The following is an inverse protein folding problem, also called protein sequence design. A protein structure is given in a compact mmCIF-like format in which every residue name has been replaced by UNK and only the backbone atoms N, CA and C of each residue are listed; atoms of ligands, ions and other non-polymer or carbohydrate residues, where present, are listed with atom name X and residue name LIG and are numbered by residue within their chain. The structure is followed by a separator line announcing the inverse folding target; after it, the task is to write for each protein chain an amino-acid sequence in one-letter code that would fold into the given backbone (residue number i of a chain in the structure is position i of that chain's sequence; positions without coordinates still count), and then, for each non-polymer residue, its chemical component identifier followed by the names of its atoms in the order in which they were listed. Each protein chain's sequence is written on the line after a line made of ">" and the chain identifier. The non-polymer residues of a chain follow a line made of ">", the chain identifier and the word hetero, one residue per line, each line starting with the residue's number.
data_IF_173748866288
#
_entry.id   IF_173748866288
#
_cell.length_a   1.000
_cell.length_b   1.000
_cell.length_c   1.000
_cell.angle_alpha   90.00
_cell.angle_beta   90.00
_cell.angle_gamma   90.00
#
_symmetry.space_group_name_H-M   'P 1'
#
loop_
_entity.id
_entity.type
_entity.pdbx_description
1 polymer ?
#
# COMPACT_ATOMS: atom_id res chain seq x y z
N UNK A 1 10.48 -24.84 -21.40
CA UNK A 1 9.98 -23.40 -20.98
C UNK A 1 10.58 -22.82 -20.45
N UNK A 2 11.08 -21.36 -20.14
CA UNK A 2 11.80 -20.43 -19.88
C UNK A 2 10.99 -20.70 -18.08
N UNK A 3 11.74 -20.88 -17.20
CA UNK A 3 11.33 -20.49 -15.91
C UNK A 3 11.36 -18.93 -15.44
N UNK A 4 9.93 -18.43 -14.66
CA UNK A 4 9.92 -17.25 -14.54
C UNK A 4 10.29 -17.59 -13.05
N UNK A 5 11.30 -16.07 -12.87
CA UNK A 5 11.81 -15.98 -11.51
C UNK A 5 10.83 -14.94 -10.66
N UNK A 6 10.06 -14.90 -9.67
CA UNK A 6 9.71 -14.12 -9.06
C UNK A 6 10.27 -13.08 -7.45
N UNK A 7 10.45 -12.73 -7.21
CA UNK A 7 11.15 -11.74 -6.16
C UNK A 7 10.00 -11.56 -4.99
N UNK A 8 10.18 -12.03 -3.76
CA UNK A 8 9.17 -11.76 -3.02
C UNK A 8 9.70 -11.12 -1.77
N UNK A 9 8.85 -9.86 -1.64
CA UNK A 9 8.87 -8.96 -0.59
C UNK A 9 8.69 -8.89 0.81
N UNK A 10 9.18 -9.51 2.21
CA UNK A 10 8.06 -9.25 3.22
C UNK A 10 8.81 -9.23 4.49
N UNK A 11 8.18 -7.74 4.59
CA UNK A 11 8.21 -7.51 5.51
C UNK A 11 8.17 -7.42 6.97
N UNK A 12 8.77 -7.94 8.27
CA UNK A 12 9.06 -8.57 9.46
C UNK A 12 8.80 -7.98 10.92
N UNK A 13 7.52 -7.54 11.39
CA UNK A 13 7.67 -7.21 12.31
C UNK A 13 6.87 -7.73 13.36
N UNK A 14 6.36 -8.57 14.32
CA UNK A 14 5.43 -9.04 15.01
C UNK A 14 5.83 -9.42 16.11
N UNK A 15 4.41 -9.67 16.91
CA UNK A 15 4.54 -9.68 18.58
C UNK A 15 3.99 -11.02 18.61
N UNK A 16 3.55 -12.08 17.91
CA UNK A 16 2.80 -13.23 18.02
C UNK A 16 3.33 -13.89 16.56
N UNK A 17 4.32 -15.02 17.31
CA UNK A 17 4.64 -16.15 16.27
C UNK A 17 3.59 -16.72 15.34
N UNK A 18 4.07 -17.69 14.34
CA UNK A 18 3.27 -18.00 13.59
C UNK A 18 3.06 -17.47 12.00
N UNK A 19 2.72 -16.38 12.70
CA UNK A 19 2.70 -15.34 11.34
C UNK A 19 3.13 -15.61 9.95
N UNK A 20 4.65 -15.49 9.84
CA UNK A 20 5.38 -15.90 8.98
C UNK A 20 5.50 -16.87 8.07
N UNK A 21 4.85 -17.89 8.82
CA UNK A 21 4.75 -19.48 8.52
C UNK A 21 3.49 -19.63 7.68
N UNK A 22 2.44 -18.97 8.33
CA UNK A 22 1.73 -18.62 7.11
C UNK A 22 1.95 -18.27 6.28
N UNK A 23 2.41 -17.23 6.20
CA UNK A 23 2.59 -16.42 4.72
C UNK A 23 3.74 -17.24 3.94
N UNK A 24 4.67 -17.96 4.12
CA UNK A 24 5.33 -18.39 3.80
C UNK A 24 5.08 -19.83 3.29
N UNK A 25 3.05 -20.71 3.91
CA UNK A 25 2.99 -21.84 3.73
C UNK A 25 2.18 -21.20 2.35
N UNK A 26 1.27 -20.53 2.39
CA UNK A 26 0.48 -19.88 1.21
C UNK A 26 1.58 -19.68 -0.11
N UNK A 27 2.81 -19.03 0.05
CA UNK A 27 3.44 -19.36 -1.23
C UNK A 27 4.12 -20.66 -1.71
N UNK A 28 4.23 -21.33 -0.55
CA UNK A 28 4.17 -22.73 -1.08
C UNK A 28 3.27 -23.41 -1.85
N UNK A 29 1.78 -22.86 -1.52
CA UNK A 29 0.50 -23.61 -1.92
C UNK A 29 0.29 -23.01 -3.71
N UNK A 30 0.91 -21.97 -3.97
CA UNK A 30 0.92 -21.29 -5.12
C UNK A 30 1.08 -22.35 -6.51
N UNK A 31 0.04 -22.36 -7.42
CA UNK A 31 -0.05 -23.33 -8.76
C UNK A 31 1.22 -22.83 -9.41
N UNK A 32 2.49 -22.93 -9.34
CA UNK A 32 3.87 -22.21 -9.98
C UNK A 32 4.67 -22.65 -11.07
N UNK A 33 4.00 -23.93 -11.44
CA UNK A 33 4.58 -24.66 -12.57
C UNK A 33 5.23 -23.87 -13.50
N UNK A 34 6.71 -23.94 -13.24
CA UNK A 34 7.63 -22.91 -13.99
C UNK A 34 7.98 -22.06 -13.71
N UNK A 35 7.85 -21.30 -12.04
CA UNK A 35 7.49 -20.51 -11.38
C UNK A 35 9.25 -20.49 -10.46
N UNK A 36 10.13 -19.90 -10.23
CA UNK A 36 10.85 -19.86 -8.75
C UNK A 36 10.96 -18.59 -8.06
N UNK A 37 10.71 -18.78 -6.93
CA UNK A 37 10.35 -17.88 -6.14
C UNK A 37 12.11 -17.75 -5.33
N UNK A 38 12.06 -15.98 -5.28
CA UNK A 38 13.09 -16.00 -4.34
C UNK A 38 12.92 -14.83 -3.37
N UNK A 39 12.61 -15.43 -2.09
CA UNK A 39 11.74 -14.82 -1.24
C UNK A 39 12.84 -14.27 -0.21
N UNK A 40 12.64 -13.06 -0.31
CA UNK A 40 12.83 -11.98 0.92
C UNK A 40 12.42 -11.43 2.03
N UNK A 41 12.59 -11.37 3.25
CA UNK A 41 12.52 -11.87 4.66
C UNK A 41 13.36 -10.34 5.03
N UNK A 42 13.06 -9.29 5.75
CA UNK A 42 13.65 -8.07 6.83
C UNK A 42 13.02 -8.14 7.63
N UNK A 43 13.22 -8.44 8.41
CA UNK A 43 13.06 -8.61 10.21
C UNK A 43 13.58 -7.21 10.43
N UNK A 44 13.22 -6.29 10.47
CA UNK A 44 12.33 -5.35 11.08
C UNK A 44 12.60 -4.75 12.73
N UNK A 45 13.93 -5.59 13.40
CA UNK A 45 14.09 -5.58 14.85
C UNK A 45 13.10 -6.11 15.62
N UNK A 46 12.72 -7.30 15.03
CA UNK A 46 11.09 -7.91 15.61
C UNK A 46 11.19 -8.32 17.04
N UNK A 47 10.32 -8.15 18.16
CA UNK A 47 10.43 -9.18 19.21
C UNK A 47 10.52 -10.59 18.66
N UNK A 48 9.76 -11.16 17.90
CA UNK A 48 10.00 -12.25 17.69
C UNK A 48 11.16 -12.45 16.41
N UNK A 49 11.86 -13.47 16.64
CA UNK A 49 13.00 -13.11 15.37
C UNK A 49 12.22 -14.18 14.32
N UNK A 50 12.89 -13.36 13.32
CA UNK A 50 12.52 -14.10 11.92
C UNK A 50 12.60 -15.33 11.54
N UNK A 51 13.92 -15.22 12.48
CA UNK A 51 15.10 -16.51 12.77
C UNK A 51 14.47 -17.55 12.96
N UNK A 52 13.79 -17.37 14.49
CA UNK A 52 13.40 -18.16 15.05
C UNK A 52 11.93 -19.14 14.93
N UNK A 53 11.25 -18.63 13.53
CA UNK A 53 10.14 -19.25 12.88
C UNK A 53 10.43 -20.03 11.70
N UNK A 54 11.59 -19.42 10.97
CA UNK A 54 12.24 -20.06 9.72
C UNK A 54 12.99 -21.20 10.13
N UNK A 55 13.68 -21.59 10.85
CA UNK A 55 14.58 -22.03 11.27
C UNK A 55 14.68 -23.58 10.90
N UNK A 56 13.07 -24.50 11.26
CA UNK A 56 13.01 -25.59 11.08
C UNK A 56 12.32 -25.40 9.19
N UNK A 57 12.02 -24.67 8.69
CA UNK A 57 11.45 -24.58 7.89
C UNK A 57 11.91 -25.37 6.26
N UNK A 58 11.26 -26.21 5.67
CA UNK A 58 11.93 -27.11 4.67
C UNK A 58 11.23 -26.23 3.42
N UNK A 59 11.84 -25.85 2.49
CA UNK A 59 11.75 -25.00 1.38
C UNK A 59 11.40 -25.95 0.25
N UNK A 60 10.23 -25.43 -0.58
CA UNK A 60 10.02 -26.52 -1.65
C UNK A 60 11.16 -25.95 -2.76
N UNK A 61 11.39 -26.89 -3.90
CA UNK A 61 12.95 -26.86 -4.73
C UNK A 61 12.88 -25.91 -5.56
N UNK A 62 11.55 -25.37 -5.69
CA UNK A 62 11.38 -24.51 -6.27
C UNK A 62 11.10 -22.51 -5.90
N UNK A 63 11.60 -22.62 -3.92
CA UNK A 63 11.92 -21.23 -3.20
C UNK A 63 13.19 -21.33 -3.24
N UNK A 64 13.84 -20.14 -3.47
CA UNK A 64 15.21 -20.02 -2.08
C UNK A 64 14.77 -18.78 -1.20
N UNK A 65 15.47 -18.82 -0.27
CA UNK A 65 14.78 -17.45 1.13
C UNK A 65 16.39 -16.91 1.18
N UNK A 66 16.19 -15.27 1.63
CA UNK A 66 17.33 -14.92 2.11
C UNK A 66 16.55 -14.18 3.11
N UNK A 67 17.16 -14.19 4.34
CA UNK A 67 16.74 -13.42 5.78
C UNK A 67 17.79 -12.36 5.82
N UNK A 68 16.85 -11.13 6.46
CA UNK A 68 18.14 -9.60 6.04
C UNK A 68 17.65 -9.35 7.61
N UNK A 69 18.39 -8.79 8.65
CA UNK A 69 18.42 -8.50 9.76
C UNK A 69 18.53 -6.94 9.54
N UNK A 70 17.47 -5.89 10.23
CA UNK A 70 18.07 -4.78 10.73
C UNK A 70 17.61 -4.19 11.74
N UNK A 71 17.67 -2.80 12.45
CA UNK A 71 17.16 -2.18 13.50
C UNK A 71 15.65 -1.68 12.86
N UNK A 72 14.80 -1.62 14.09
CA UNK A 72 13.81 -0.66 13.49
C UNK A 72 13.74 0.53 12.86
N UNK A 73 13.22 0.64 11.78
CA UNK A 73 13.30 1.26 10.70
C UNK A 73 12.20 1.87 10.10
N UNK A 74 10.67 0.76 10.39
CA UNK A 74 9.76 0.76 9.69
C UNK A 74 9.23 -0.10 8.07
N UNK A 75 8.54 -0.68 7.66
CA UNK A 75 7.63 -1.05 6.82
C UNK A 75 8.64 -0.60 5.70
N UNK A 76 8.06 0.95 5.21
CA UNK A 76 8.51 1.15 3.93
C UNK A 76 10.65 0.82 4.01
N UNK A 77 11.38 1.40 5.40
CA UNK A 77 12.60 0.81 4.94
C UNK A 77 12.71 -0.53 4.73
N UNK A 78 12.14 -1.39 5.56
CA UNK A 78 12.40 -2.77 5.32
C UNK A 78 11.98 -3.42 4.51
N UNK A 79 10.82 -3.00 3.19
CA UNK A 79 10.72 -3.15 2.09
C UNK A 79 11.44 -2.62 0.75
N UNK A 80 12.17 -1.60 1.20
CA UNK A 80 13.41 -0.83 0.15
C UNK A 80 14.47 -1.50 0.51
N UNK A 81 15.03 -1.98 1.58
CA UNK A 81 16.09 -3.03 1.92
C UNK A 81 15.90 -4.06 1.41
N UNK A 82 14.70 -5.17 1.12
CA UNK A 82 14.38 -6.25 0.49
C UNK A 82 14.63 -5.85 -1.21
N UNK A 83 13.74 -4.64 -1.81
CA UNK A 83 14.19 -4.45 -2.89
C UNK A 83 15.47 -4.15 -3.63
N UNK A 84 16.70 -3.32 -2.69
CA UNK A 84 18.04 -3.03 -2.94
C UNK A 84 18.67 -4.64 -3.01
N UNK A 85 18.13 -5.85 -2.50
CA UNK A 85 18.86 -6.73 -2.49
C UNK A 85 18.30 -7.26 -4.07
N UNK A 86 17.29 -7.50 -3.97
CA UNK A 86 16.60 -8.22 -5.32
C UNK A 86 16.71 -7.39 -6.80
N UNK A 87 17.30 -6.20 -6.78
CA UNK A 87 17.80 -5.54 -7.90
C UNK A 87 18.86 -6.13 -8.34
N UNK A 88 20.07 -6.61 -7.33
CA UNK A 88 20.94 -7.46 -8.21
C UNK A 88 20.60 -8.83 -8.14
N UNK A 89 19.43 -9.30 -8.50
CA UNK A 89 18.71 -10.45 -8.44
C UNK A 89 18.60 -10.42 -10.04
N UNK A 90 18.29 -12.02 -10.79
CA UNK A 90 17.86 -12.21 -11.98
C UNK A 90 16.00 -12.65 -11.26
N UNK A 91 15.48 -11.65 -11.41
CA UNK A 91 13.96 -11.50 -11.47
C UNK A 91 13.32 -10.81 -12.03
N UNK A 92 12.43 -11.36 -13.03
CA UNK A 92 11.60 -10.95 -14.01
C UNK A 92 10.25 -9.83 -13.25
N UNK A 93 9.94 -10.68 -12.03
CA UNK A 93 8.32 -9.90 -11.43
C UNK A 93 8.78 -9.72 -9.95
N UNK A 94 8.06 -8.77 -9.49
CA UNK A 94 8.37 -8.79 -8.02
C UNK A 94 7.13 -8.77 -7.53
N UNK A 95 6.63 -8.97 -6.36
CA UNK A 95 5.54 -9.57 -5.19
C UNK A 95 5.92 -8.96 -4.01
N UNK A 96 4.39 -8.60 -3.14
CA UNK A 96 4.90 -8.02 -1.41
C UNK A 96 3.77 -8.95 -0.77
N UNK A 97 4.23 -9.54 0.06
CA UNK A 97 3.26 -10.37 0.95
C UNK A 97 3.62 -9.83 2.44
N UNK A 98 2.92 -9.27 3.07
CA UNK A 98 3.15 -8.57 4.39
C UNK A 98 2.95 -10.11 5.66
N UNK A 99 3.82 -10.28 6.30
CA UNK A 99 4.00 -11.07 6.96
C UNK A 99 2.85 -11.75 8.16
N UNK A 100 1.63 -10.93 7.97
CA UNK A 100 0.44 -11.31 8.71
C UNK A 100 -0.48 -11.96 7.27
N UNK A 101 -0.25 -11.29 5.95
CA UNK A 101 -1.30 -11.73 4.77
C UNK A 101 -0.93 -13.32 4.04
N UNK A 102 -1.81 -13.64 3.49
CA UNK A 102 -2.05 -14.92 2.72
C UNK A 102 -2.43 -15.04 1.53
N UNK A 103 -2.05 -15.32 0.48
CA UNK A 103 -2.47 -15.23 -1.08
C UNK A 103 -3.17 -17.13 -1.34
N UNK A 104 -4.00 -16.46 -1.96
CA UNK A 104 -4.93 -17.46 -2.68
C UNK A 104 -4.21 -18.44 -3.09
N UNK A 105 -4.08 -19.41 -3.48
CA UNK A 105 -3.36 -20.58 -4.51
C UNK A 105 -3.23 -20.17 -5.90
N UNK A 106 -4.17 -19.77 -6.18
CA UNK A 106 -4.36 -18.76 -7.52
C UNK A 106 -3.53 -17.30 -7.70
N UNK A 107 -3.14 -16.32 -7.25
CA UNK A 107 -2.92 -15.22 -7.12
C UNK A 107 -1.77 -15.15 -7.71
N UNK A 108 -0.22 -16.04 -7.57
CA UNK A 108 0.60 -15.46 -8.60
C UNK A 108 0.33 -15.78 -10.06
N UNK A 109 -0.31 -17.32 -10.16
CA UNK A 109 -0.49 -17.48 -11.40
C UNK A 109 -1.48 -16.76 -12.07
N UNK A 110 -2.46 -16.02 -11.86
CA UNK A 110 -2.94 -14.94 -12.16
C UNK A 110 -2.38 -14.08 -12.52
N UNK A 111 -1.45 -13.19 -11.64
CA UNK A 111 -0.90 -12.50 -11.79
C UNK A 111 0.25 -12.68 -13.11
N UNK A 112 0.44 -14.20 -12.90
CA UNK A 112 1.88 -14.37 -14.31
C UNK A 112 0.85 -14.45 -15.71
N UNK A 113 -0.36 -14.86 -15.46
CA UNK A 113 -1.22 -14.89 -16.97
C UNK A 113 -1.74 -13.13 -17.55
N UNK A 114 -2.17 -12.18 -15.77
CA UNK A 114 -1.86 -11.08 -16.47
C UNK A 114 -0.55 -10.18 -17.27
N UNK A 115 0.70 -10.56 -16.60
CA UNK A 115 1.54 -9.81 -16.96
C UNK A 115 2.11 -10.32 -17.87
N UNK A 116 1.82 -11.48 -18.40
CA UNK A 116 2.31 -12.12 -19.47
C UNK A 116 1.41 -11.40 -20.73
N UNK A 117 0.67 -11.22 -21.01
CA UNK A 117 -0.01 -10.04 -21.67
C UNK A 117 0.87 -8.87 -21.98
N UNK A 118 0.60 -8.49 -23.21
CA UNK A 118 1.84 -7.69 -24.17
C UNK A 118 1.57 -6.02 -23.56
N UNK A 119 2.76 -5.59 -23.00
CA UNK A 119 2.50 -3.90 -22.31
C UNK A 119 1.98 -3.72 -21.14
N UNK A 120 1.76 -5.00 -20.55
CA UNK A 120 1.23 -4.98 -18.89
C UNK A 120 2.45 -4.76 -17.87
N UNK A 121 2.15 -3.86 -17.28
CA UNK A 121 3.40 -3.10 -16.35
C UNK A 121 3.19 -3.95 -14.88
N UNK A 122 2.09 -3.72 -14.70
CA UNK A 122 1.01 -3.81 -13.12
C UNK A 122 0.28 -4.64 -12.61
N UNK A 123 -0.31 -5.02 -11.86
CA UNK A 123 -1.35 -6.13 -11.82
C UNK A 123 -1.22 -5.96 -10.31
N UNK A 124 -2.67 -6.28 -10.08
CA UNK A 124 -2.95 -6.33 -8.63
C UNK A 124 -4.60 -7.54 -8.59
N UNK A 125 -5.07 -7.76 -7.33
CA UNK A 125 -6.35 -8.36 -7.27
C UNK A 125 -7.22 -7.25 -6.00
N UNK A 126 -8.51 -7.80 -5.57
CA UNK A 126 -8.96 -7.63 -5.09
C UNK A 126 -8.52 -8.39 -4.11
N UNK A 127 -8.82 -8.34 -2.25
CA UNK A 127 -8.84 -8.71 -1.25
C UNK A 127 -9.78 -8.84 0.01
N UNK A 128 -9.91 -9.84 1.19
CA UNK A 128 -10.55 -9.87 1.86
C UNK A 128 -9.82 -9.35 3.32
N UNK A 129 -10.38 -9.12 4.32
CA UNK A 129 -9.73 -8.16 5.55
C UNK A 129 -10.70 -9.35 7.32
N UNK A 130 -9.93 -9.83 7.58
CA UNK A 130 -9.77 -10.24 9.17
C UNK A 130 -11.62 -11.03 8.79
N UNK A 131 -11.23 -12.14 8.10
CA UNK A 131 -13.17 -12.80 8.14
C UNK A 131 -13.96 -11.71 7.58
N UNK A 132 -14.02 -10.71 7.16
CA UNK A 132 -14.87 -10.11 6.59
C UNK A 132 -15.72 -10.60 5.32
N UNK A 133 -16.85 -11.19 5.04
CA UNK A 133 -17.57 -11.35 3.92
C UNK A 133 -17.35 -10.11 2.63
N UNK A 134 -16.79 -9.16 3.08
CA UNK A 134 -16.55 -7.59 2.25
C UNK A 134 -15.43 -7.95 1.97
N UNK A 135 -15.17 -7.65 0.42
CA UNK A 135 -14.05 -7.61 -0.55
C UNK A 135 -13.75 -5.90 0.02
N UNK A 136 -12.10 -5.55 -0.51
CA UNK A 136 -11.97 -4.32 -0.74
C UNK A 136 -12.98 -3.31 -1.58
N UNK A 137 -13.37 -4.12 -3.37
CA UNK A 137 -13.71 -3.53 -3.99
C UNK A 137 -15.37 -3.27 -3.81
N UNK A 138 -16.03 -4.02 -3.40
CA UNK A 138 -17.28 -4.06 -2.10
C UNK A 138 -17.25 -2.63 -1.42
N UNK A 139 -16.30 -2.90 -0.10
CA UNK A 139 -16.36 -1.90 0.89
C UNK A 139 -16.15 -0.28 0.10
N UNK A 140 -14.97 -0.19 -1.03
CA UNK A 140 -14.71 0.84 -1.46
C UNK A 140 -16.17 1.71 -2.02
N UNK A 141 -16.79 0.99 -2.57
CA UNK A 141 -17.62 1.14 -3.51
C UNK A 141 -17.08 1.29 -5.17
N UNK A 142 -16.31 1.32 -5.27
CA UNK A 142 -15.57 1.79 -6.79
C UNK A 142 -16.13 1.21 -8.02
N UNK A 143 -16.75 -0.23 -7.72
CA UNK A 143 -17.24 -0.77 -8.52
C UNK A 143 -18.32 -0.93 -8.64
N UNK A 144 -19.71 -0.68 -7.76
CA UNK A 144 -21.10 -1.09 -7.45
C UNK A 144 -21.64 -0.39 -8.63
N UNK A 145 -21.39 0.17 -9.53
CA UNK A 145 -21.88 0.96 -10.74
C UNK A 145 -20.61 0.38 -12.13
N UNK A 146 -20.50 -1.10 -12.34
CA UNK A 146 -19.24 -1.65 -13.09
C UNK A 146 -19.53 -0.33 -14.48
N UNK A 147 -20.72 -0.50 -15.10
CA UNK A 147 -20.58 -0.01 -16.53
C UNK A 147 -20.25 1.41 -16.36
N UNK A 148 -20.59 2.63 -15.42
CA UNK A 148 -20.12 3.22 -14.91
C UNK A 148 -18.53 3.61 -14.71
N UNK A 149 -18.63 2.85 -14.16
CA UNK A 149 -16.55 2.86 -13.90
C UNK A 149 -15.73 1.98 -15.49
N UNK A 150 -16.35 1.55 -15.64
CA UNK A 150 -15.83 1.00 -16.89
C UNK A 150 -15.87 1.85 -17.88
N UNK A 151 -17.23 2.70 -17.85
CA UNK A 151 -17.08 4.14 -18.86
C UNK A 151 -16.04 5.40 -18.36
N UNK A 152 -16.12 5.23 -17.13
CA UNK A 152 -14.86 7.00 -16.58
C UNK A 152 -13.68 6.18 -16.55
N UNK A 153 -13.03 5.16 -16.41
CA UNK A 153 -11.67 4.44 -16.54
C UNK A 153 -11.41 3.94 -18.05
N UNK A 154 -12.26 4.15 -18.69
CA UNK A 154 -11.64 3.33 -20.24
C UNK A 154 -11.45 1.88 -19.91
N UNK A 155 -12.20 1.02 -18.90
CA UNK A 155 -11.44 -0.19 -18.34
C UNK A 155 -12.38 -1.02 -19.23
N UNK A 156 -11.80 -2.16 -20.16
CA UNK A 156 -11.70 -3.35 -20.41
C UNK A 156 -11.60 -4.53 -19.89
N UNK A 157 -13.10 -5.65 -19.98
CA UNK A 157 -13.33 -6.58 -19.30
C UNK A 157 -12.98 -8.12 -20.08
N UNK A 158 -12.38 -8.87 -19.97
CA UNK A 158 -11.51 -9.95 -20.06
C UNK A 158 -11.63 -10.76 -19.54
N UNK A 159 -12.60 -11.92 -19.61
CA UNK A 159 -12.59 -13.14 -18.44
C UNK A 159 -12.94 -12.31 -16.91
N UNK A 160 -11.47 -12.77 -16.49
CA UNK A 160 -11.71 -12.60 -14.78
C UNK A 160 -10.29 -11.62 -14.73
N UNK A 161 -10.29 -10.62 -15.62
CA UNK A 161 -9.35 -9.45 -15.89
C UNK A 161 -10.01 -8.21 -15.85
N UNK A 162 -9.57 -7.16 -15.62
CA UNK A 162 -10.02 -5.66 -15.75
C UNK A 162 -8.91 -5.03 -16.20
N UNK A 163 -8.86 -4.76 -17.69
CA UNK A 163 -7.31 -3.54 -18.00
C UNK A 163 -7.59 -2.39 -18.61
N UNK A 164 -6.61 -1.89 -18.22
CA UNK A 164 -6.86 -0.17 -18.23
C UNK A 164 -5.58 0.37 -18.46
N UNK A 165 -5.10 1.44 -19.15
CA UNK A 165 -4.03 2.32 -19.13
C UNK A 165 -3.35 2.29 -17.61
N UNK A 166 -2.25 2.87 -17.46
CA UNK A 166 -1.19 3.44 -16.49
C UNK A 166 -2.26 4.49 -15.98
N UNK A 167 -2.54 5.57 -17.21
CA UNK A 167 -3.09 7.20 -16.87
C UNK A 167 -4.19 6.47 -16.08
N UNK A 168 -5.12 5.71 -17.00
CA UNK A 168 -6.71 5.50 -16.10
C UNK A 168 -6.77 4.47 -14.84
N UNK A 169 -5.82 4.24 -14.45
CA UNK A 169 -5.40 3.58 -13.85
C UNK A 169 -5.21 4.71 -12.17
N UNK A 170 -3.80 5.68 -12.76
CA UNK A 170 -3.92 6.46 -11.73
C UNK A 170 -4.73 7.83 -11.29
N UNK A 171 -5.95 7.85 -12.17
CA UNK A 171 -7.34 8.54 -12.26
C UNK A 171 -7.85 7.71 -11.11
N UNK A 172 -8.05 6.72 -11.55
CA UNK A 172 -8.74 5.43 -10.42
C UNK A 172 -8.94 5.36 -9.14
N UNK A 173 -6.95 4.74 -8.78
CA UNK A 173 -5.87 5.00 -7.73
C UNK A 173 -6.77 6.28 -6.71
N UNK A 174 -6.19 7.84 -7.60
CA UNK A 174 -6.81 8.94 -7.07
C UNK A 174 -7.92 9.22 -6.24
N UNK A 175 -9.41 8.66 -6.99
CA UNK A 175 -10.31 8.47 -6.32
C UNK A 175 -10.65 7.61 -5.49
N UNK A 176 -9.83 6.24 -4.93
CA UNK A 176 -10.31 5.02 -4.33
C UNK A 176 -8.75 4.21 -4.31
N UNK A 177 -8.65 3.84 -2.97
CA UNK A 177 -7.54 3.00 -3.02
C UNK A 177 -8.08 1.64 -2.49
N UNK A 178 -7.18 0.79 -4.00
CA UNK A 178 -8.15 0.01 -4.52
C UNK A 178 -6.94 -1.64 -4.34
N UNK A 179 -5.95 -0.99 -3.94
CA UNK A 179 -4.93 -2.48 -4.09
C UNK A 179 -4.80 -2.26 -2.41
N UNK A 180 -4.38 -3.76 -1.78
CA UNK A 180 -3.53 -3.34 -0.75
C UNK A 180 -2.15 -4.24 -1.22
N UNK A 181 -1.19 -4.15 -0.21
CA UNK A 181 0.51 -4.07 -0.36
C UNK A 181 0.90 -5.80 -0.81
N UNK A 182 0.21 -7.09 -0.37
CA UNK A 182 0.25 -8.06 -0.52
C UNK A 182 -0.32 -8.64 -1.82
N UNK A 183 -1.46 -7.84 -2.90
CA UNK A 183 -2.17 -8.40 -3.99
C UNK A 183 -1.53 -7.44 -5.33
N UNK A 184 -0.20 -6.95 -4.82
CA UNK A 184 0.52 -5.86 -6.09
C UNK A 184 1.45 -7.02 -6.59
N UNK A 185 1.71 -7.22 -7.61
CA UNK A 185 2.97 -7.51 -8.68
C UNK A 185 2.88 -6.95 -9.59
N UNK A 186 4.33 -6.56 -9.82
CA UNK A 186 4.78 -6.04 -10.58
C UNK A 186 6.11 -6.28 -11.89
N UNK A 187 6.00 -5.85 -13.29
CA UNK A 187 7.44 -6.75 -14.22
C UNK A 187 8.49 -5.60 -13.40
N UNK A 188 9.35 -6.23 -12.84
CA UNK A 188 10.27 -5.66 -11.89
C UNK A 188 11.10 -4.75 -12.81
N UNK A 189 11.83 -5.35 -14.31
CA UNK A 189 12.74 -4.22 -14.98
C UNK A 189 11.97 -3.31 -15.24
N UNK A 190 10.53 -3.33 -15.51
CA UNK A 190 10.03 -2.24 -16.33
C UNK A 190 10.04 -0.89 -15.28
N UNK A 191 9.99 -1.44 -14.04
CA UNK A 191 9.36 -0.88 -12.35
C UNK A 191 10.68 -0.21 -11.65
N UNK A 192 11.81 -1.38 -11.77
CA UNK A 192 12.62 -1.29 -10.56
C UNK A 192 13.17 -0.39 -9.74
N UNK A 193 12.57 0.88 -10.37
CA UNK A 193 13.48 2.28 -9.95
C UNK A 193 12.57 2.57 -8.92
N UNK A 194 11.10 2.24 -8.73
CA UNK A 194 10.22 3.02 -7.80
C UNK A 194 10.53 2.57 -6.19
N UNK A 195 10.06 2.80 -5.52
CA UNK A 195 10.99 2.83 -4.23
C UNK A 195 9.75 3.61 -3.11
N UNK A 196 9.64 2.56 -1.82
CA UNK A 196 8.96 3.14 -1.11
C UNK A 196 9.05 4.09 0.07
N UNK A 197 8.19 5.54 0.05
CA UNK A 197 8.67 6.61 0.26
C UNK A 197 8.88 6.49 2.20
N UNK A 198 9.97 6.38 2.50
CA UNK A 198 10.24 6.35 4.05
C UNK A 198 9.77 7.94 4.65
N UNK A 199 9.32 8.90 4.00
CA UNK A 199 9.04 10.14 5.02
C UNK A 199 7.63 10.01 4.97
N UNK A 200 6.51 9.00 4.20
CA UNK A 200 5.34 8.79 4.79
C UNK A 200 4.86 7.67 5.62
N UNK A 201 5.34 8.18 6.88
CA UNK A 201 5.35 7.83 8.36
C UNK A 201 4.09 7.44 8.61
N UNK A 202 3.75 6.31 9.12
CA UNK A 202 2.18 5.70 9.75
C UNK A 202 1.19 5.94 8.56
N UNK A 203 1.18 6.30 7.35
CA UNK A 203 0.12 6.27 6.46
C UNK A 203 0.79 6.58 5.02
N UNK A 204 0.22 5.96 3.87
CA UNK A 204 -0.01 5.93 2.67
C UNK A 204 1.48 5.89 1.82
N UNK A 205 2.12 4.89 2.12
CA UNK A 205 4.01 4.75 1.76
C UNK A 205 3.66 3.80 0.69
N UNK A 206 3.30 2.60 0.59
CA UNK A 206 2.36 1.64 -0.20
C UNK A 206 1.19 2.66 -1.35
N UNK A 207 0.43 2.98 -0.93
CA UNK A 207 -0.58 3.89 -1.68
C UNK A 207 0.13 4.82 -2.80
N UNK A 208 1.22 5.82 -1.88
CA UNK A 208 2.00 6.92 -3.16
C UNK A 208 2.56 5.82 -4.45
N UNK A 209 3.55 5.00 -3.79
CA UNK A 209 4.28 3.82 -4.58
C UNK A 209 3.15 3.02 -5.60
N UNK A 210 1.90 2.73 -5.28
CA UNK A 210 0.84 2.53 -6.64
C UNK A 210 0.73 3.36 -7.28
N UNK A 211 0.55 4.38 -6.89
CA UNK A 211 -0.13 5.83 -7.89
C UNK A 211 1.34 6.03 -8.66
N UNK A 212 2.87 5.62 -8.14
CA UNK A 212 4.48 5.80 -9.05
C UNK A 212 4.04 4.50 -10.18
N UNK A 213 3.91 3.44 -9.67
CA UNK A 213 3.71 1.95 -10.75
C UNK A 213 2.51 2.43 -11.44
N UNK A 214 1.77 2.90 -11.21
CA UNK A 214 0.05 3.05 -12.44
C UNK A 214 0.79 3.69 -12.88
N UNK A 215 1.27 5.53 -13.18
CA UNK A 215 1.87 6.64 -13.54
C UNK A 215 2.60 5.85 -14.59
N UNK A 216 3.86 5.39 -14.45
CA UNK A 216 4.80 4.66 -14.94
C UNK A 216 4.77 3.53 -15.74
N UNK A 217 3.00 3.06 -15.57
CA UNK A 217 2.96 2.02 -16.33
C UNK A 217 2.38 1.85 -17.94
N UNK A 218 2.41 1.25 -18.68
CA UNK A 218 1.75 1.58 -20.02
C UNK A 218 0.28 0.88 -20.08
N UNK A 219 0.10 -0.58 -19.49
CA UNK A 219 -0.70 -1.29 -19.18
C UNK A 219 -1.25 -1.65 -17.84
N UNK A 220 -2.06 -1.89 -17.14
CA UNK A 220 -2.31 -2.32 -15.83
C UNK A 220 -3.45 -3.10 -15.94
N UNK A 221 -3.39 -4.61 -14.91
CA UNK A 221 -4.48 -5.25 -14.98
C UNK A 221 -4.99 -5.75 -13.75
N UNK A 222 -6.04 -5.88 -13.16
CA UNK A 222 -6.64 -5.94 -12.10
C UNK A 222 -7.66 -7.06 -11.91
N UNK A 223 -7.62 -7.28 -10.86
CA UNK A 223 -8.45 -9.08 -10.78
C UNK A 223 -9.61 -9.06 -9.94
N UNK A 224 -11.50 -9.00 -10.05
CA UNK A 224 -11.90 -9.18 -9.09
C UNK A 224 -11.92 -10.06 -8.21
N UNK A 225 -10.99 -11.26 -8.40
CA UNK A 225 -11.05 -12.34 -7.73
C UNK A 225 -10.27 -11.92 -6.26
N UNK A 226 -10.40 -12.35 -4.95
CA UNK A 226 -9.71 -12.40 -3.80
C UNK A 226 -8.81 -12.86 -3.99
N UNK A 227 -7.42 -12.44 -4.26
CA UNK A 227 -6.20 -13.08 -4.25
C UNK A 227 -5.48 -13.24 -2.97
N UNK A 228 -5.81 -12.34 -2.40
CA UNK A 228 -5.37 -12.07 -0.73
C UNK A 228 -6.32 -12.32 0.29
N UNK A 229 -6.14 -12.91 1.15
CA UNK A 229 -6.44 -12.86 2.44
C UNK A 229 -5.28 -12.26 3.71
N UNK A 230 -6.10 -11.12 3.78
CA UNK A 230 -4.89 -9.53 4.91
C UNK A 230 -5.97 -10.72 6.54
N UNK A 231 -4.58 -11.06 6.83
CA UNK A 231 -5.05 -11.63 8.40
C UNK A 231 -4.91 -10.39 9.86
N UNK A 232 -4.84 -10.78 10.74
CA UNK A 232 -4.51 -10.01 11.65
C UNK A 232 -2.69 -10.00 12.67
N UNK A 233 -2.12 -9.20 12.37
CA UNK A 233 -0.94 -8.43 12.79
C UNK A 233 -0.67 -7.35 13.37
N UNK A 234 0.45 -6.94 13.58
CA UNK A 234 0.55 -5.41 14.16
C UNK A 234 0.25 -4.47 13.39
N UNK A 235 -0.85 -3.97 13.80
CA UNK A 235 -1.75 -2.72 12.95
C UNK A 235 -2.05 -1.26 14.03
N UNK A 236 -0.69 -0.52 13.10
CA UNK A 236 -0.84 0.80 14.04
C UNK A 236 -1.96 2.02 13.69
N UNK A 237 -2.58 1.53 12.09
CA UNK A 237 -3.35 2.12 11.60
C UNK A 237 -4.88 2.25 12.36
N UNK A 238 -5.59 1.43 12.66
CA UNK A 238 -6.88 1.62 13.22
C UNK A 238 -7.26 1.92 15.04
N UNK A 239 -5.94 1.82 15.69
CA UNK A 239 -6.25 2.65 16.94
C UNK A 239 -5.99 4.11 16.44
N UNK A 240 -6.34 4.94 15.54
CA UNK A 240 -5.90 6.29 15.07
C UNK A 240 -7.47 6.78 14.45
N UNK A 241 -8.56 6.05 14.49
CA UNK A 241 -9.45 6.75 14.14
C UNK A 241 -10.57 7.04 15.62
N UNK A 242 -10.52 6.95 16.87
CA UNK A 242 -11.07 7.37 17.96
C UNK A 242 -9.96 9.21 17.87
N UNK A 243 -11.25 10.01 17.50
CA UNK A 243 -10.91 11.61 17.59
C UNK A 243 -10.23 11.99 19.28
N UNK A 244 -10.50 11.38 20.35
CA UNK A 244 -10.39 11.73 21.47
C UNK A 244 -8.72 11.25 21.98
N UNK A 245 -8.56 10.25 20.55
CA UNK A 245 -6.72 9.87 20.87
C UNK A 245 -5.80 11.01 19.69
N UNK A 246 -4.40 11.23 20.30
CA UNK A 246 -3.68 12.32 19.98
C UNK A 246 -3.39 11.33 18.46
N UNK A 247 -3.67 10.30 18.41
CA UNK A 247 -3.14 9.31 17.04
C UNK A 247 -3.94 9.61 15.98
N UNK A 248 -4.78 10.21 16.18
CA UNK A 248 -6.25 10.72 15.34
C UNK A 248 -6.08 12.17 14.32
N UNK A 249 -5.34 12.98 15.34
CA UNK A 249 -4.44 14.30 14.77
C UNK A 249 -3.25 13.83 13.78
N UNK A 250 -2.63 13.14 14.93
CA UNK A 250 -1.32 12.87 13.54
C UNK A 250 -1.81 12.13 12.45
N UNK A 251 -2.53 10.98 12.52
CA UNK A 251 -3.11 10.78 10.81
C UNK A 251 -3.88 11.62 10.25
N UNK A 252 -4.20 12.19 10.41
CA UNK A 252 -5.10 13.03 9.50
C UNK A 252 -3.57 14.17 8.84
N UNK A 253 -2.66 14.59 10.05
CA UNK A 253 -1.64 15.22 9.66
C UNK A 253 -0.62 14.67 8.70
N UNK A 254 -0.74 13.54 8.29
CA UNK A 254 0.73 12.67 7.89
C UNK A 254 -0.41 12.33 6.39
N UNK A 255 -1.80 12.29 6.81
CA UNK A 255 -2.59 12.27 5.34
C UNK A 255 -2.69 13.62 4.40
N UNK A 256 -2.75 14.55 5.17
CA UNK A 256 -2.62 15.73 4.68
C UNK A 256 -0.87 16.15 3.87
N UNK A 257 -0.15 15.92 4.50
CA UNK A 257 1.34 15.46 3.79
C UNK A 257 1.15 14.75 2.49
N UNK A 258 0.63 13.49 2.55
CA UNK A 258 0.39 12.49 1.76
C UNK A 258 0.04 13.30 0.03
N UNK A 259 -1.12 14.05 0.37
CA UNK A 259 -2.16 14.74 -0.65
C UNK A 259 -1.33 15.49 -1.11
N UNK A 260 -0.87 16.67 -0.54
CA UNK A 260 0.17 17.57 -0.74
C UNK A 260 0.96 16.87 -1.45
N UNK A 261 1.88 16.00 -1.41
CA UNK A 261 3.07 15.21 -2.33
C UNK A 261 2.37 14.78 -3.58
N UNK A 262 1.34 14.05 -3.25
CA UNK A 262 0.83 13.96 -4.82
C UNK A 262 0.81 14.92 -5.96
N UNK A 263 0.09 16.00 -5.34
CA UNK A 263 0.21 17.52 -6.02
C UNK A 263 1.10 17.90 -6.41
N UNK A 264 2.18 18.10 -5.98
CA UNK A 264 3.44 18.46 -6.16
C UNK A 264 4.47 17.52 -7.03
N UNK A 265 4.29 16.09 -6.73
CA UNK A 265 5.07 15.10 -7.03
C UNK A 265 4.38 15.12 -8.50
N UNK A 266 3.31 14.82 -9.21
CA UNK A 266 2.72 14.57 -10.32
C UNK A 266 2.16 15.54 -11.15
N UNK A 267 2.40 15.63 -12.20
CA UNK A 267 1.98 16.16 -13.34
C UNK A 267 0.54 15.80 -13.61
N UNK A 268 -0.32 16.45 -12.63
CA UNK A 268 -1.86 16.57 -12.81
C UNK A 268 -2.99 17.46 -13.91
N UNK A 269 -3.66 16.46 -14.33
CA UNK A 269 -5.14 17.38 -15.20
C UNK A 269 -5.99 18.53 -14.47
N UNK A 270 -6.30 19.02 -14.98
CA UNK A 270 -7.41 20.19 -13.66
C UNK A 270 -8.01 19.75 -13.17
N UNK A 271 -8.92 18.51 -13.60
CA UNK A 271 -9.90 17.62 -12.43
C UNK A 271 -8.91 17.06 -11.46
N UNK A 272 -7.76 15.99 -11.46
CA UNK A 272 -7.21 15.60 -10.55
C UNK A 272 -6.51 16.83 -9.93
N UNK A 273 -5.98 17.84 -10.30
CA UNK A 273 -5.76 19.16 -9.54
C UNK A 273 -6.70 19.64 -8.37
N UNK A 274 -8.21 19.53 -9.28
CA UNK A 274 -8.97 20.39 -8.28
C UNK A 274 -9.45 19.12 -7.37
N UNK A 275 -9.38 17.76 -7.57
CA UNK A 275 -9.90 16.52 -5.93
C UNK A 275 -8.71 16.84 -5.43
N UNK A 276 -7.35 16.70 -5.88
CA UNK A 276 -6.67 16.43 -4.53
C UNK A 276 -6.14 17.55 -3.88
N UNK A 277 -6.78 18.77 -4.58
CA UNK A 277 -6.54 20.24 -3.73
C UNK A 277 -7.69 20.39 -2.76
N UNK A 278 -9.28 19.81 -3.15
CA UNK A 278 -10.18 19.54 -2.58
C UNK A 278 -9.57 18.78 -0.93
N UNK A 279 -9.22 17.30 -1.59
CA UNK A 279 -9.18 16.60 -0.02
C UNK A 279 -7.82 16.91 0.63
N UNK A 280 -6.78 17.74 0.37
CA UNK A 280 -5.90 17.95 1.36
C UNK A 280 -6.08 19.32 1.97
N UNK A 281 -7.29 20.34 1.09
CA UNK A 281 -7.80 21.63 2.03
C UNK A 281 -8.85 20.85 3.16
N UNK A 282 -9.70 19.86 2.62
CA UNK A 282 -10.44 19.06 3.80
C UNK A 282 -9.93 18.97 5.07
N UNK A 283 -8.74 17.62 4.95
CA UNK A 283 -8.17 17.03 5.91
C UNK A 283 -7.20 18.37 6.63
N UNK A 284 -6.51 19.68 5.77
CA UNK A 284 -6.22 20.78 6.48
C UNK A 284 -7.46 21.25 7.40
N UNK A 285 -8.51 21.35 7.27
CA UNK A 285 -9.16 21.40 8.10
C UNK A 285 -9.92 21.02 9.35
N UNK A 286 -10.09 19.62 8.85
CA UNK A 286 -9.82 18.66 9.36
C UNK A 286 -8.61 18.44 10.93
N UNK A 287 -7.52 18.75 10.50
CA UNK A 287 -6.30 18.79 11.19
C UNK A 287 -6.30 19.98 12.00
N UNK A 288 -6.95 21.10 11.77
CA UNK A 288 -6.80 22.31 12.49
C UNK A 288 -7.41 22.48 13.78
N UNK A 289 -8.73 21.53 13.39
CA UNK A 289 -9.69 21.60 14.21
C UNK A 289 -8.91 20.46 15.44
N UNK A 290 -9.04 19.38 15.17
CA UNK A 290 -8.43 18.18 15.70
C UNK A 290 -7.15 18.64 17.04
N UNK A 291 -6.27 19.21 16.13
CA UNK A 291 -5.27 19.52 17.00
C UNK A 291 -5.49 21.08 17.82
N UNK A 292 -6.06 22.04 17.65
CA UNK A 292 -6.53 22.83 18.67
C UNK A 292 -7.09 22.38 19.72
N UNK A 293 -7.91 21.42 19.09
CA UNK A 293 -8.79 20.41 20.26
C UNK A 293 -8.21 19.48 21.74
N UNK A 294 -7.06 19.00 20.73
CA UNK A 294 -6.20 18.22 21.67
C UNK A 294 -5.05 18.89 22.46
N UNK A 295 -4.65 20.48 21.89
CA UNK A 295 -3.62 21.15 22.84
C UNK A 295 -4.81 21.55 23.66
N UNK A 296 -6.12 22.38 23.84
CA UNK A 296 -7.02 22.52 24.78
C UNK A 296 -7.29 21.36 25.83
N UNK A 297 -7.73 20.88 25.34
CA UNK A 297 -8.01 19.34 26.22
C UNK A 297 -6.58 18.69 26.61
N UNK A 298 -5.41 19.23 26.69
CA UNK A 298 -4.47 18.54 27.33
C UNK A 298 -3.46 17.65 26.77
N UNK A 299 -4.39 16.80 25.17
CA UNK A 299 -4.15 15.07 25.17
C UNK A 299 -3.00 15.74 24.22
N UNK A 300 -2.02 17.03 24.25
CA UNK A 300 -0.82 17.24 23.55
C UNK A 300 -0.94 17.01 22.25
N UNK A 301 1.03 17.35 21.61
CA UNK A 301 0.61 17.39 20.42
C UNK A 301 2.11 16.41 19.62
N UNK A 302 2.08 16.16 18.22
CA UNK A 302 2.75 15.72 17.39
C UNK A 302 3.33 16.37 17.10
N UNK A 303 4.85 16.95 17.71
CA UNK A 303 6.20 17.50 17.81
C UNK A 303 7.01 17.23 16.18
N UNK A 304 6.70 15.84 16.24
CA UNK A 304 7.71 15.71 14.84
C UNK A 304 6.95 16.13 13.71
N UNK A 305 5.40 16.01 13.35
CA UNK A 305 4.29 15.74 12.02
C UNK A 305 4.42 17.20 12.46
N UNK A 306 4.35 18.19 13.30
CA UNK A 306 4.14 20.00 13.02
C UNK A 306 5.76 20.14 12.97
N UNK A 307 6.65 19.71 12.86
CA UNK A 307 8.05 20.04 12.57
C UNK A 307 8.01 19.69 10.94
N UNK A 308 7.58 18.92 10.53
CA UNK A 308 7.59 18.23 8.73
C UNK A 308 6.25 19.16 8.32
N UNK A 309 5.08 18.69 8.74
CA UNK A 309 4.34 20.30 7.93
C UNK A 309 4.44 21.60 8.29
N UNK A 310 5.71 21.70 9.22
CA UNK A 310 6.08 23.51 8.81
C UNK A 310 7.25 23.50 7.72
N UNK A 311 8.14 22.75 7.10
CA UNK A 311 8.87 22.57 6.10
C UNK A 311 8.37 22.29 4.98
N UNK A 312 7.21 21.25 4.75
CA UNK A 312 6.36 21.37 3.83
C UNK A 312 5.29 22.23 2.92
N UNK A 313 5.01 23.20 3.98
CA UNK A 313 3.70 24.03 4.17
C UNK A 313 3.24 24.80 5.58
N UNK A 314 4.38 25.91 5.47
CA UNK A 314 4.27 26.69 6.75
C UNK A 314 2.73 27.40 6.94
N UNK A 315 2.44 27.73 5.63
CA UNK A 315 0.45 28.49 5.56
C UNK A 315 -0.38 27.40 6.39
N UNK A 316 -0.07 26.01 6.26
CA UNK A 316 -0.96 24.95 7.24
C UNK A 316 -1.14 25.72 8.88
N UNK A 317 0.59 25.70 9.25
CA UNK A 317 0.12 26.07 10.98
C UNK A 317 0.07 27.69 11.05
N UNK A 318 0.01 28.37 10.04
CA UNK A 318 -0.40 29.93 10.06
C UNK A 318 -2.03 29.75 10.03
N UNK A 319 -2.81 29.36 9.31
CA UNK A 319 -4.41 29.27 8.85
C UNK A 319 -5.14 28.25 10.53
N UNK A 320 -4.16 28.02 11.16
CA UNK A 320 -4.58 26.94 12.69
C UNK A 320 -5.59 27.48 12.89
N UNK A 321 -5.52 28.93 13.49
CA UNK A 321 -6.68 29.10 13.95
C UNK A 321 -7.99 29.48 13.25
N UNK A 322 -7.95 30.02 12.12
CA UNK A 322 -9.13 30.64 10.87
C UNK A 322 -9.53 29.29 10.36
N UNK A 323 -8.67 27.68 10.35
CA UNK A 323 -9.49 26.40 9.77
C UNK A 323 -10.32 26.04 11.01
N UNK A 324 -9.93 26.60 12.47
CA UNK A 324 -10.34 25.86 13.65
C UNK A 324 -11.84 26.78 13.55
N UNK A 325 -12.24 27.71 13.37
CA UNK A 325 -13.04 28.50 13.58
C UNK A 325 -13.99 28.03 12.51
N UNK A 326 -13.40 27.79 11.44
CA UNK A 326 -14.39 27.33 10.06
C UNK A 326 -15.04 26.28 10.17
N UNK A 327 -14.40 25.30 10.57
CA UNK A 327 -14.73 23.72 11.03
C UNK A 327 -15.59 23.69 12.01
N UNK A 328 -15.19 24.72 13.32
CA UNK A 328 -16.06 24.28 14.24
C UNK A 328 -18.10 25.03 13.56
N UNK A 329 -17.69 25.95 13.12
CA UNK A 329 -19.12 26.60 12.71
C UNK A 329 -19.89 25.79 12.14
N UNK A 330 -19.33 25.04 11.12
CA UNK A 330 -19.65 23.81 9.84
C UNK A 330 -20.04 22.82 10.59
N UNK A 331 -19.65 22.50 11.29
CA UNK A 331 -20.01 20.88 12.57
C UNK A 331 -21.58 21.48 13.47
N UNK A 332 -21.56 22.76 13.45
CA UNK A 332 -23.16 22.92 14.60
C UNK A 332 -24.02 23.43 13.57
N UNK A 333 -24.02 23.59 12.21
CA UNK A 333 -24.98 23.51 11.24
C UNK A 333 -25.29 21.92 10.82
#
# INVERSE_FOLDING_TARGET
>A
MKSINVGVVIPFYQKKSGLLLNALASIFKQSAQGINFLITIVDDGSPISAKSEISEIKLPKNCTLKLILQKNQGPAAARNKALDYLYGQDIEFLAFLDSDDCWMDFHISNAMKALSIQDVDFYFSDHSRFDSEHSLFNETGCFKDLDKAVCKYNIHLEDDFAMLTGKSCFSLFLNYYISQTSSVVYNFDKLKNHRFDESLVSAGEDYFLWLELAHSSSKVVFSFNKGVYCGRGVNIFFDSFDWGKLASSTRIGYETLFYRKIYSFFELNSIEKNKVKSNYSRLEEQFSYLMVKHFITGKGLDKVLLNRIYKVSPRTLILLPFRFLNYFIKSKN
#
